data_IF_804848376713
#
_entry.id   IF_804848376713
#
_cell.length_a   1.000
_cell.length_b   1.000
_cell.length_c   1.000
_cell.angle_alpha   90.00
_cell.angle_beta   90.00
_cell.angle_gamma   90.00
#
_symmetry.space_group_name_H-M   'P 1'
#
loop_
_entity.id
_entity.type
_entity.pdbx_description
1 polymer ?
#
# COMPACT_ATOMS: atom_id res chain seq x y z
N UNK A 1 23.74 -4.12 26.40
CA UNK A 1 23.29 -5.23 25.39
C UNK A 1 24.36 -6.31 25.12
N UNK A 2 24.86 -7.25 25.81
CA UNK A 2 26.02 -8.22 25.29
C UNK A 2 26.07 -7.80 23.58
N UNK A 3 27.29 -7.84 22.83
CA UNK A 3 27.75 -7.94 21.41
C UNK A 3 26.90 -9.19 21.08
N UNK A 4 27.57 -10.49 21.87
CA UNK A 4 27.38 -11.56 21.37
C UNK A 4 25.43 -11.41 21.08
N UNK A 5 25.03 -11.26 22.27
CA UNK A 5 23.25 -11.66 22.37
C UNK A 5 22.55 -10.29 21.41
N UNK A 6 23.11 -9.50 20.83
CA UNK A 6 22.98 -8.30 19.98
C UNK A 6 23.30 -9.18 18.38
N UNK A 7 24.35 -9.89 18.44
CA UNK A 7 24.27 -10.27 16.77
C UNK A 7 23.71 -11.83 16.78
N UNK A 8 22.77 -12.06 17.75
CA UNK A 8 22.25 -13.51 17.85
C UNK A 8 20.76 -13.17 17.44
N UNK A 9 20.25 -12.19 17.95
CA UNK A 9 19.09 -11.50 17.80
C UNK A 9 19.32 -11.27 16.29
N UNK A 10 19.51 -10.74 15.86
CA UNK A 10 19.71 -9.60 13.99
C UNK A 10 20.84 -10.67 13.83
N UNK A 11 21.01 -11.70 13.89
CA UNK A 11 21.91 -12.59 12.92
C UNK A 11 20.75 -12.96 11.36
N UNK A 12 20.78 -12.59 10.26
CA UNK A 12 20.62 -12.78 8.85
C UNK A 12 19.70 -11.42 8.74
N UNK A 13 19.46 -10.51 9.91
CA UNK A 13 18.43 -9.42 9.62
C UNK A 13 19.71 -8.30 8.62
N UNK A 14 18.84 -7.95 7.34
CA UNK A 14 19.51 -6.83 7.12
C UNK A 14 19.25 -5.59 7.41
N UNK A 15 19.62 -4.93 7.96
CA UNK A 15 19.05 -3.45 9.07
C UNK A 15 18.93 -2.03 7.79
N UNK A 16 19.53 -2.46 7.25
CA UNK A 16 19.44 -1.56 6.14
C UNK A 16 18.19 -1.50 5.39
N UNK A 17 17.57 -2.50 4.72
CA UNK A 17 16.71 -2.83 4.44
C UNK A 17 15.55 -3.04 5.20
N UNK A 18 16.09 -3.67 6.48
CA UNK A 18 14.42 -3.29 8.07
C UNK A 18 14.07 -1.56 7.73
N UNK A 19 14.86 -0.65 7.73
CA UNK A 19 14.97 0.51 7.94
C UNK A 19 14.08 0.98 6.48
N UNK A 20 14.51 1.03 5.35
CA UNK A 20 13.38 1.26 4.47
C UNK A 20 12.14 0.70 4.13
N UNK A 21 11.75 -1.01 5.01
CA UNK A 21 10.49 -1.05 4.96
C UNK A 21 9.50 -0.53 6.44
N UNK A 22 10.05 0.00 7.78
CA UNK A 22 9.89 1.31 8.33
C UNK A 22 9.73 2.12 7.46
N UNK A 23 10.27 2.83 6.88
CA UNK A 23 10.07 4.05 6.32
C UNK A 23 8.71 3.91 5.53
N UNK A 24 8.60 2.78 4.60
CA UNK A 24 7.43 2.53 3.69
C UNK A 24 6.13 2.49 4.93
N UNK A 25 6.61 1.96 5.43
CA UNK A 25 4.98 1.78 6.98
C UNK A 25 4.68 3.14 7.03
N UNK A 26 5.30 3.96 7.49
CA UNK A 26 5.14 5.12 7.94
C UNK A 26 4.58 5.33 6.56
N UNK A 27 5.40 5.76 5.95
CA UNK A 27 4.58 6.27 4.35
C UNK A 27 3.26 5.82 3.52
N UNK A 28 2.87 4.49 4.16
CA UNK A 28 1.10 4.18 3.63
C UNK A 28 0.53 4.29 4.80
N UNK A 29 0.87 5.09 5.98
CA UNK A 29 0.20 5.16 7.44
C UNK A 29 -0.88 6.34 6.37
N UNK A 30 0.08 6.89 5.75
CA UNK A 30 -0.90 8.59 5.10
C UNK A 30 -2.62 8.35 4.54
N UNK A 31 -2.15 7.03 3.91
CA UNK A 31 -3.59 7.14 3.15
C UNK A 31 -4.68 6.97 3.96
N UNK A 32 -4.40 6.94 5.61
CA UNK A 32 -5.74 7.37 5.97
C UNK A 32 -6.17 8.32 6.26
N UNK A 33 -5.30 9.47 5.72
CA UNK A 33 -5.67 11.13 6.03
C UNK A 33 -6.03 11.56 4.28
N UNK A 34 -6.09 10.60 3.68
CA UNK A 34 -6.70 10.73 2.04
C UNK A 34 -8.59 10.60 1.79
N UNK A 35 -9.00 11.82 1.89
CA UNK A 35 -10.50 11.39 1.83
C UNK A 35 -10.95 11.52 0.30
N UNK A 36 -12.01 10.35 0.06
CA UNK A 36 -12.33 10.06 -1.48
C UNK A 36 -13.68 11.34 -1.17
N UNK A 37 -13.73 11.66 -2.52
CA UNK A 37 -15.27 12.24 -2.80
C UNK A 37 -16.94 11.39 -2.56
N UNK A 38 -16.06 9.75 -2.33
CA UNK A 38 -17.66 9.42 -2.16
C UNK A 38 -17.58 8.96 -0.55
N UNK A 39 -18.71 8.83 -0.03
CA UNK A 39 -19.31 8.61 1.24
C UNK A 39 -19.47 7.09 1.41
N UNK A 40 -19.02 6.40 2.91
CA UNK A 40 -19.52 5.33 3.25
C UNK A 40 -20.91 5.04 3.64
N UNK A 41 -21.33 3.86 3.30
CA UNK A 41 -22.98 3.14 2.91
C UNK A 41 -23.96 3.97 3.95
N UNK A 42 -24.00 4.24 5.18
CA UNK A 42 -24.56 4.98 5.60
C UNK A 42 -24.41 6.30 5.88
N UNK A 43 -23.60 6.93 4.82
CA UNK A 43 -23.67 8.48 4.60
C UNK A 43 -23.30 9.83 5.41
N UNK A 44 -22.80 9.11 6.23
CA UNK A 44 -22.32 9.98 7.50
C UNK A 44 -21.02 10.83 7.47
N UNK A 45 -19.99 10.10 6.62
CA UNK A 45 -18.49 11.01 6.46
C UNK A 45 -18.42 10.03 4.97
N UNK A 46 -17.25 10.92 4.64
CA UNK A 46 -16.97 10.10 3.41
C UNK A 46 -15.63 9.46 3.82
N UNK A 47 -15.53 8.03 2.58
CA UNK A 47 -14.18 7.08 2.87
C UNK A 47 -12.86 7.68 2.67
N UNK A 48 -12.28 7.11 3.17
CA UNK A 48 -10.63 7.11 3.17
C UNK A 48 -10.41 6.64 2.35
N UNK A 49 -9.00 6.45 1.94
CA UNK A 49 -8.30 5.99 0.96
C UNK A 49 -8.09 4.12 1.27
N UNK A 50 -7.64 4.25 2.56
CA UNK A 50 -6.94 3.14 3.37
C UNK A 50 -8.24 2.11 3.47
N UNK A 51 -9.91 2.78 3.84
CA UNK A 51 -10.53 1.85 3.83
C UNK A 51 -11.01 1.66 2.78
N UNK A 52 -11.24 1.87 1.57
CA UNK A 52 -11.29 1.71 0.72
C UNK A 52 -10.90 0.51 0.32
N UNK A 53 -9.75 1.14 0.12
CA UNK A 53 -8.37 -0.16 -0.34
C UNK A 53 -8.63 -1.89 0.24
N UNK A 54 -8.94 -1.15 1.96
CA UNK A 54 -9.54 -3.20 2.41
C UNK A 54 -10.90 -3.51 1.83
N UNK A 55 -11.75 -2.46 1.99
CA UNK A 55 -12.94 -2.79 1.44
C UNK A 55 -12.77 -3.58 0.19
N UNK A 56 -12.19 -2.93 -0.78
CA UNK A 56 -12.26 -3.73 -2.13
C UNK A 56 -11.18 -4.71 -2.15
N UNK A 57 -10.53 -5.22 -1.09
CA UNK A 57 -9.89 -6.26 -0.99
C UNK A 57 -11.21 -7.31 -0.48
N UNK A 58 -11.58 -6.95 0.27
CA UNK A 58 -12.89 -8.24 0.66
C UNK A 58 -13.73 -8.57 -0.34
N UNK A 59 -14.38 -7.26 -1.23
CA UNK A 59 -15.10 -7.82 -2.05
C UNK A 59 -14.33 -8.56 -2.97
N UNK A 60 -13.65 -8.84 -3.44
CA UNK A 60 -12.61 -9.45 -4.75
C UNK A 60 -12.46 -11.02 -3.62
N UNK A 61 -12.21 -11.06 -2.43
CA UNK A 61 -12.11 -12.38 -1.99
C UNK A 61 -13.53 -13.06 -1.76
N UNK A 62 -14.52 -12.06 -2.00
CA UNK A 62 -16.07 -12.91 -1.76
C UNK A 62 -16.22 -12.86 -2.94
N UNK A 63 -16.24 -11.92 -3.56
CA UNK A 63 -17.21 -12.05 -5.20
C UNK A 63 -16.56 -12.59 -6.39
N UNK A 64 -15.05 -13.13 -6.16
CA UNK A 64 -14.46 -13.51 -6.85
C UNK A 64 -15.05 -14.64 -7.70
N UNK A 65 -15.68 -16.06 -7.08
CA UNK A 65 -16.63 -17.18 -7.15
C UNK A 65 -17.56 -16.44 -8.76
N UNK A 66 -17.50 -15.15 -9.03
CA UNK A 66 -18.79 -14.31 -9.82
C UNK A 66 -17.95 -14.22 -11.18
N UNK A 67 -16.74 -14.47 -11.06
CA UNK A 67 -15.87 -13.92 -11.97
C UNK A 67 -15.74 -15.06 -13.32
N UNK A 68 -15.90 -14.07 -14.54
CA UNK A 68 -15.90 -14.75 -15.84
C UNK A 68 -14.95 -15.47 -16.32
N UNK A 69 -13.61 -15.61 -15.35
CA UNK A 69 -12.33 -15.76 -15.87
C UNK A 69 -11.64 -16.28 -14.48
N UNK A 70 -10.89 -17.36 -14.36
CA UNK A 70 -10.22 -18.05 -13.03
C UNK A 70 -9.07 -16.59 -13.21
N UNK A 71 -9.24 -15.85 -11.77
CA UNK A 71 -8.33 -15.15 -11.13
C UNK A 71 -7.49 -15.66 -9.97
N UNK A 72 -6.15 -14.97 -10.11
CA UNK A 72 -5.56 -14.99 -8.89
C UNK A 72 -5.52 -14.39 -7.99
N UNK A 73 -6.72 -14.61 -6.95
CA UNK A 73 -6.91 -13.98 -5.88
C UNK A 73 -6.02 -13.37 -5.24
N UNK A 74 -4.86 -14.09 -4.65
CA UNK A 74 -4.00 -13.45 -3.71
C UNK A 74 -3.12 -11.94 -4.38
N UNK A 75 -3.06 -12.52 -5.49
CA UNK A 75 -2.20 -10.73 -6.68
C UNK A 75 -3.51 -10.00 -6.75
N UNK A 76 -4.44 -10.15 -7.24
CA UNK A 76 -5.70 -9.27 -6.77
C UNK A 76 -5.91 -8.59 -5.89
N UNK A 77 -6.07 -9.18 -4.33
CA UNK A 77 -6.01 -8.80 -3.25
C UNK A 77 -4.92 -7.90 -2.80
N UNK A 78 -4.12 -8.51 -3.39
CA UNK A 78 -2.45 -7.30 -2.96
C UNK A 78 -2.52 -5.90 -3.62
N UNK A 79 -3.24 -6.19 -5.36
CA UNK A 79 -2.98 -5.47 -6.35
C UNK A 79 -3.82 -4.10 -5.45
N UNK A 80 -5.14 -4.81 -4.99
CA UNK A 80 -6.53 -3.73 -4.68
C UNK A 80 -5.97 -2.77 -3.21
N UNK A 81 -5.08 -3.48 -2.17
CA UNK A 81 -4.67 -2.99 -1.18
C UNK A 81 -3.53 -1.61 -1.75
N UNK A 82 -2.85 -2.31 -2.48
CA UNK A 82 -1.80 -0.93 -3.06
C UNK A 82 -2.08 -0.33 -4.08
N UNK A 83 -3.41 -0.20 -5.02
CA UNK A 83 -3.54 0.56 -5.96
C UNK A 83 -3.75 2.23 -5.74
N UNK A 84 -4.28 2.56 -4.83
CA UNK A 84 -4.63 4.30 -4.51
C UNK A 84 -3.01 4.19 -3.34
N UNK A 85 -1.81 3.76 -3.54
CA UNK A 85 -0.44 4.60 -3.04
C UNK A 85 -0.33 5.56 -3.56
N UNK A 86 -0.84 5.57 -5.03
CA UNK A 86 -0.26 6.70 -5.74
C UNK A 86 -0.94 8.25 -4.88
N UNK A 87 -2.13 8.10 -4.40
CA UNK A 87 -3.09 9.25 -4.23
C UNK A 87 -1.97 9.31 -3.03
N UNK A 88 -1.69 9.07 -1.97
CA UNK A 88 -0.45 10.09 -1.28
C UNK A 88 -0.01 10.98 -1.65
N UNK A 89 0.25 11.01 -2.73
CA UNK A 89 1.22 12.10 -3.37
C UNK A 89 0.28 13.31 -4.45
N UNK A 90 -0.74 11.79 -4.84
CA UNK A 90 -1.99 12.83 -5.89
C UNK A 90 -2.83 13.03 -5.50
N UNK A 91 -3.14 13.16 -4.31
CA UNK A 91 -4.79 13.61 -3.50
C UNK A 91 -4.25 15.20 -3.19
N UNK A 92 -2.90 15.39 -2.45
CA UNK A 92 -3.00 17.07 -2.78
C UNK A 92 -2.39 17.94 -4.53
N UNK A 93 -2.55 16.71 -5.39
CA UNK A 93 -1.85 17.28 -6.57
C UNK A 93 -3.22 18.20 -7.01
N UNK A 94 -4.42 17.10 -6.48
CA UNK A 94 -5.58 18.06 -7.43
C UNK A 94 -5.37 19.53 -7.48
N UNK A 95 -4.76 20.02 -6.67
CA UNK A 95 -4.73 21.29 -6.39
C UNK A 95 -3.20 21.68 -7.11
N UNK A 96 -2.45 20.63 -8.13
CA UNK A 96 -1.28 21.12 -8.40
C UNK A 96 -0.84 20.45 -9.39
N UNK A 97 -1.81 20.50 -10.31
CA UNK A 97 -1.88 19.29 -11.86
C UNK A 97 -0.02 19.39 -12.35
N UNK A 98 0.05 20.65 -11.87
CA UNK A 98 1.82 20.28 -12.31
C UNK A 98 2.91 20.15 -11.24
N UNK A 99 2.67 20.02 -10.05
CA UNK A 99 3.23 19.29 -9.03
C UNK A 99 4.31 18.41 -9.79
N UNK A 100 5.58 18.42 -9.38
CA UNK A 100 6.97 17.56 -10.22
C UNK A 100 6.65 16.17 -9.42
N UNK A 101 5.52 15.38 -8.76
CA UNK A 101 5.00 14.12 -8.80
C UNK A 101 5.71 13.56 -9.73
N UNK A 102 6.60 13.02 -9.92
CA UNK A 102 7.06 12.14 -10.81
C UNK A 102 6.14 10.59 -10.76
N UNK A 103 5.04 10.06 -10.79
CA UNK A 103 4.22 9.26 -11.04
C UNK A 103 5.21 7.81 -11.63
N UNK A 104 5.88 8.24 -12.21
CA UNK A 104 6.96 7.28 -12.84
C UNK A 104 8.04 6.77 -11.23
N UNK A 105 8.18 7.83 -10.20
CA UNK A 105 8.99 7.04 -9.37
C UNK A 105 8.20 6.94 -8.78
N UNK A 106 7.64 7.76 -8.29
CA UNK A 106 5.99 6.67 -7.49
C UNK A 106 5.71 5.11 -8.17
N UNK A 107 5.66 4.71 -8.93
CA UNK A 107 5.68 3.86 -10.01
C UNK A 107 6.57 2.78 -9.54
N UNK A 108 7.48 3.15 -10.22
CA UNK A 108 8.83 2.29 -9.70
C UNK A 108 9.04 2.13 -8.23
N UNK A 109 9.11 3.06 -7.08
CA UNK A 109 8.60 2.82 -5.68
C UNK A 109 8.29 1.62 -5.05
N UNK A 110 6.60 1.81 -6.03
CA UNK A 110 5.90 1.01 -5.77
C UNK A 110 6.09 -0.93 -6.16
N UNK A 111 6.74 -0.67 -7.53
CA UNK A 111 7.18 -2.27 -8.27
C UNK A 111 8.42 -2.23 -7.49
N UNK A 112 9.62 -1.14 -6.86
CA UNK A 112 10.71 -2.20 -6.00
C UNK A 112 9.69 -2.84 -4.90
N UNK A 113 9.09 -2.11 -4.28
CA UNK A 113 8.24 -2.61 -3.29
C UNK A 113 8.08 -4.21 -3.59
N UNK A 114 7.07 -3.91 -4.29
CA UNK A 114 6.72 -5.54 -5.11
C UNK A 114 7.88 -6.15 -5.26
N UNK A 115 8.80 -5.81 -5.64
CA UNK A 115 10.36 -7.09 -6.10
C UNK A 115 10.70 -7.47 -4.84
N UNK A 116 10.78 -6.40 -3.77
CA UNK A 116 11.37 -6.82 -2.40
C UNK A 116 10.21 -8.42 -1.87
N UNK A 117 9.36 -8.00 -2.44
CA UNK A 117 8.18 -8.89 -1.49
C UNK A 117 8.43 -10.56 -2.12
N UNK A 118 8.76 -10.82 -3.40
CA UNK A 118 8.68 -11.25 -4.44
C UNK A 118 9.91 -12.54 -3.84
N UNK A 119 10.98 -12.05 -3.38
CA UNK A 119 12.41 -12.36 -2.94
C UNK A 119 12.35 -12.98 -1.26
N UNK A 120 10.83 -12.65 -0.46
CA UNK A 120 10.50 -13.42 0.52
C UNK A 120 10.07 -14.87 1.15
#
# INVERSE_FOLDING_TARGET
IDKLIYERMYRGIDMERLQKQFDFILEIDKEKSIERQTYISDGSRKENDAEHAWHMALMCFLLSEHANESIDKLKTIMMLLIHDLVEIYAGDTFAYSNADIDEVQLINYIVNYLKIKQHI
#
